data_IF_802818518590
#
_entry.id   IF_802818518590
#
_cell.length_a   1.000
_cell.length_b   1.000
_cell.length_c   1.000
_cell.angle_alpha   90.00
_cell.angle_beta   90.00
_cell.angle_gamma   90.00
#
_symmetry.space_group_name_H-M   'P 1'
#
loop_
_entity.id
_entity.type
_entity.pdbx_description
1 polymer ?
#
# COMPACT_ATOMS: atom_id res chain seq x y z
N UNK A 1 -3.52 -33.67 11.30
CA UNK A 1 -4.40 -33.78 12.30
C UNK A 1 -4.95 -32.48 12.23
N UNK A 2 -6.29 -32.43 12.29
CA UNK A 2 -7.16 -31.74 12.45
C UNK A 2 -8.13 -32.04 13.98
N UNK A 3 -8.00 -30.67 14.42
CA UNK A 3 -8.48 -30.57 15.99
C UNK A 3 -9.50 -29.68 15.83
N UNK A 4 -10.67 -30.09 16.19
CA UNK A 4 -11.89 -28.95 16.10
C UNK A 4 -12.30 -28.39 17.19
N UNK A 5 -12.97 -27.48 17.34
CA UNK A 5 -13.45 -26.73 18.43
C UNK A 5 -12.61 -26.59 19.32
N UNK A 6 -11.48 -25.79 19.29
CA UNK A 6 -10.24 -25.47 20.15
C UNK A 6 -10.82 -24.21 20.94
N UNK A 7 -11.01 -24.16 21.99
CA UNK A 7 -10.85 -22.73 22.47
C UNK A 7 -9.86 -22.11 22.69
N UNK A 8 -9.53 -20.89 22.94
CA UNK A 8 -8.27 -19.32 22.77
C UNK A 8 -7.12 -19.93 23.63
N UNK A 9 -7.35 -20.68 24.77
CA UNK A 9 -6.29 -21.38 25.47
C UNK A 9 -5.80 -22.44 25.24
N UNK A 10 -6.86 -23.68 24.76
CA UNK A 10 -6.20 -24.56 23.93
C UNK A 10 -5.25 -24.78 22.85
N UNK A 11 -6.00 -23.00 22.08
CA UNK A 11 -4.85 -22.90 20.90
C UNK A 11 -3.56 -22.30 21.53
N UNK A 12 -3.27 -21.88 21.94
CA UNK A 12 -2.06 -21.49 22.84
C UNK A 12 -1.37 -22.26 23.37
N UNK A 13 -1.92 -23.12 24.42
CA UNK A 13 -1.21 -24.73 24.27
C UNK A 13 -0.50 -25.66 23.68
N UNK A 14 -1.29 -25.67 22.23
CA UNK A 14 -0.91 -26.26 21.50
C UNK A 14 0.25 -25.59 20.61
N UNK A 15 0.18 -24.54 20.63
CA UNK A 15 1.18 -23.44 19.64
C UNK A 15 2.34 -23.64 20.89
N UNK A 16 2.72 -23.50 22.14
CA UNK A 16 3.88 -23.58 22.81
C UNK A 16 4.07 -25.01 22.54
N UNK A 17 3.65 -26.52 22.78
CA UNK A 17 4.00 -27.52 22.59
C UNK A 17 4.51 -27.75 21.25
N UNK A 18 4.16 -27.43 20.36
CA UNK A 18 4.44 -27.27 18.79
C UNK A 18 5.82 -26.60 18.79
N UNK A 19 6.35 -25.41 19.02
CA UNK A 19 6.60 -24.47 19.22
C UNK A 19 8.31 -25.29 20.49
N UNK A 20 8.04 -25.74 21.43
CA UNK A 20 8.98 -26.48 22.03
C UNK A 20 9.77 -27.69 21.35
N UNK A 21 9.02 -28.26 20.35
CA UNK A 21 9.76 -29.68 19.23
C UNK A 21 9.87 -28.78 18.10
N UNK A 22 9.80 -28.02 16.93
CA UNK A 22 10.04 -27.10 16.16
C UNK A 22 9.61 -26.01 15.53
N UNK A 23 10.34 -25.46 14.83
CA UNK A 23 9.95 -23.96 14.16
C UNK A 23 8.87 -23.58 14.18
N UNK A 24 7.84 -22.87 14.53
CA UNK A 24 6.52 -23.36 14.27
C UNK A 24 5.75 -21.75 13.71
N UNK A 25 5.32 -22.04 12.75
CA UNK A 25 4.75 -20.94 12.43
C UNK A 25 2.75 -21.24 12.82
N UNK A 26 2.35 -20.10 13.15
CA UNK A 26 0.50 -19.49 13.31
C UNK A 26 0.49 -18.94 12.63
N UNK A 27 -1.12 -19.05 11.69
CA UNK A 27 -1.90 -18.68 10.94
C UNK A 27 -3.45 -18.61 11.67
N UNK A 28 -3.58 -16.82 11.65
CA UNK A 28 -4.81 -16.79 12.51
C UNK A 28 -5.58 -15.25 11.89
N UNK A 29 -7.00 -15.72 11.81
CA UNK A 29 -7.63 -14.74 11.09
C UNK A 29 -8.37 -13.90 12.14
N UNK A 30 -8.45 -13.65 13.14
CA UNK A 30 -9.42 -13.48 14.22
C UNK A 30 -8.83 -12.91 15.70
N UNK A 31 -9.25 -11.98 16.00
CA UNK A 31 -8.75 -11.14 17.70
C UNK A 31 -8.43 -12.54 18.64
N UNK A 32 -9.23 -13.26 18.73
CA UNK A 32 -8.91 -13.99 19.49
C UNK A 32 -8.14 -15.68 19.17
N UNK A 33 -7.32 -14.95 18.14
CA UNK A 33 -5.96 -16.10 18.04
C UNK A 33 -4.32 -14.97 18.16
N UNK A 34 -4.91 -13.81 18.65
CA UNK A 34 -3.76 -13.25 18.89
C UNK A 34 -3.02 -13.15 20.16
N UNK A 35 -3.05 -14.35 21.06
CA UNK A 35 -2.44 -14.91 22.31
C UNK A 35 -1.92 -16.00 21.63
N UNK A 36 -2.43 -16.41 20.72
CA UNK A 36 -1.57 -17.67 19.53
C UNK A 36 -0.68 -17.54 18.74
N UNK A 37 -0.82 -16.45 18.18
CA UNK A 37 -0.24 -15.27 17.50
C UNK A 37 1.14 -15.49 17.64
N UNK A 38 1.41 -14.46 19.14
CA UNK A 38 2.43 -14.36 20.09
C UNK A 38 3.19 -15.12 20.46
N UNK A 39 2.51 -16.22 20.72
CA UNK A 39 3.18 -17.42 21.06
C UNK A 39 4.15 -17.97 20.04
N UNK A 40 3.82 -18.39 18.99
CA UNK A 40 4.23 -18.86 17.93
C UNK A 40 5.99 -18.34 17.76
N UNK A 41 6.41 -19.30 17.03
CA UNK A 41 7.79 -18.23 16.70
C UNK A 41 7.82 -17.54 15.50
N UNK A 42 6.36 -17.55 14.36
CA UNK A 42 6.32 -16.51 13.53
C UNK A 42 4.35 -16.65 13.68
N UNK A 43 4.10 -15.52 14.37
CA UNK A 43 2.86 -15.43 14.13
C UNK A 43 2.22 -14.35 12.58
N UNK A 44 1.23 -15.27 11.62
CA UNK A 44 0.96 -14.32 10.65
C UNK A 44 -0.27 -14.27 10.78
N UNK A 45 -1.20 -13.08 10.88
CA UNK A 45 -2.33 -12.75 10.46
C UNK A 45 -3.00 -12.58 9.39
N UNK A 46 -4.12 -13.07 8.96
CA UNK A 46 -4.77 -13.26 7.94
C UNK A 46 -6.39 -12.22 7.67
N UNK A 47 -6.12 -11.42 6.61
CA UNK A 47 -7.87 -11.00 6.20
C UNK A 47 -7.81 -9.67 7.11
N UNK A 48 -6.68 -8.52 7.53
CA UNK A 48 -6.56 -7.73 8.46
C UNK A 48 -7.01 -6.71 7.38
N UNK A 49 -8.27 -6.45 7.43
CA UNK A 49 -8.90 -5.27 7.05
C UNK A 49 -8.94 -4.00 8.32
N UNK A 50 -8.06 -3.64 8.43
CA UNK A 50 -7.84 -2.50 9.34
C UNK A 50 -6.74 -3.25 10.22
N UNK A 51 -6.47 -2.59 11.69
CA UNK A 51 -5.80 -2.70 12.89
C UNK A 51 -6.26 -2.92 13.81
N UNK A 52 -6.30 -4.27 13.71
CA UNK A 52 -6.75 -5.75 14.45
C UNK A 52 -5.56 -6.05 15.64
N UNK A 53 -6.34 -6.57 16.66
CA UNK A 53 -4.98 -6.61 17.81
C UNK A 53 -4.50 -7.80 17.23
N UNK A 54 -4.96 -8.91 16.46
CA UNK A 54 -4.03 -9.77 15.50
C UNK A 54 -3.42 -8.92 14.77
N UNK A 55 -3.29 -8.00 13.89
CA UNK A 55 -2.12 -7.83 13.15
C UNK A 55 -1.22 -6.34 13.85
N UNK A 56 -1.31 -6.14 15.15
CA UNK A 56 -0.56 -5.65 15.83
C UNK A 56 -0.28 -6.78 17.04
N UNK A 57 0.08 -7.46 16.62
CA UNK A 57 0.74 -9.05 17.67
C UNK A 57 1.77 -9.76 16.48
N UNK A 58 1.11 -9.73 15.45
CA UNK A 58 1.29 -10.95 13.83
C UNK A 58 3.05 -10.30 13.90
N UNK A 59 4.10 -10.91 13.18
CA UNK A 59 5.09 -10.94 12.60
C UNK A 59 5.26 -10.59 11.28
N UNK A 60 3.86 -11.06 10.45
CA UNK A 60 3.73 -10.39 9.33
C UNK A 60 1.83 -10.86 9.16
N UNK A 61 1.60 -9.44 8.16
CA UNK A 61 -0.02 -9.74 7.85
C UNK A 61 -0.02 -10.06 6.40
N UNK A 62 -1.14 -11.01 6.00
CA UNK A 62 -1.85 -11.36 4.84
C UNK A 62 -3.05 -10.49 4.69
N UNK A 63 -2.56 -9.32 3.87
CA UNK A 63 -3.99 -8.54 3.46
C UNK A 63 -5.08 -9.20 2.65
N UNK A 64 -4.38 -10.13 2.13
CA UNK A 64 -5.62 -10.69 1.28
C UNK A 64 -5.70 -12.42 2.07
N UNK A 65 -7.23 -12.74 2.24
CA UNK A 65 -7.84 -14.15 3.33
C UNK A 65 -7.29 -15.20 2.36
N UNK A 66 -6.53 -15.55 1.90
CA UNK A 66 -5.72 -16.71 1.42
C UNK A 66 -4.42 -17.23 1.63
N UNK A 67 -4.56 -18.61 2.42
CA UNK A 67 -3.95 -19.44 3.02
C UNK A 67 -2.54 -19.74 2.16
N UNK A 68 -2.49 -20.16 0.86
CA UNK A 68 -1.54 -20.10 0.03
C UNK A 68 -0.78 -19.20 -0.24
N UNK A 69 -0.90 -18.41 -0.15
CA UNK A 69 0.27 -16.73 -0.15
C UNK A 69 0.83 -16.73 1.26
N UNK A 70 0.75 -17.66 2.05
CA UNK A 70 1.65 -17.80 3.06
C UNK A 70 3.17 -18.38 2.34
N UNK A 71 2.86 -19.53 1.45
CA UNK A 71 3.99 -19.78 0.48
C UNK A 71 5.00 -18.81 -0.25
N UNK A 72 4.17 -18.01 -0.80
CA UNK A 72 4.66 -16.35 -1.37
C UNK A 72 5.54 -15.83 -0.51
N UNK A 73 4.76 -15.57 0.82
CA UNK A 73 5.77 -15.02 1.98
C UNK A 73 6.61 -16.05 2.21
N UNK A 74 6.71 -17.21 2.54
CA UNK A 74 8.28 -17.57 3.12
C UNK A 74 9.32 -17.94 2.06
N UNK A 75 9.04 -18.12 0.64
CA UNK A 75 10.17 -17.95 -0.41
C UNK A 75 10.41 -16.19 -0.47
N UNK A 76 9.70 -14.99 -0.45
CA UNK A 76 10.07 -14.10 -0.50
C UNK A 76 11.06 -13.86 0.65
N UNK A 77 10.62 -14.64 1.76
CA UNK A 77 11.72 -14.58 3.36
C UNK A 77 12.71 -15.24 3.14
N UNK A 78 13.36 -16.33 2.60
CA UNK A 78 13.80 -17.09 1.63
C UNK A 78 14.62 -16.43 1.08
N UNK A 79 14.25 -15.53 -0.04
CA UNK A 79 14.75 -14.99 -1.01
C UNK A 79 15.64 -13.57 -0.24
N UNK A 80 15.37 -13.17 0.51
CA UNK A 80 15.27 -11.83 1.26
C UNK A 80 16.58 -12.66 2.02
N UNK A 81 16.90 -13.27 2.87
CA UNK A 81 17.52 -13.84 3.83
C UNK A 81 18.61 -14.90 2.79
N UNK A 82 18.38 -15.03 1.91
CA UNK A 82 19.97 -15.59 0.94
C UNK A 82 20.91 -14.12 0.52
N UNK A 83 19.58 -13.28 -0.13
CA UNK A 83 20.82 -11.94 -0.28
C UNK A 83 21.10 -11.49 1.17
N UNK A 84 20.92 -11.29 1.86
CA UNK A 84 21.42 -10.55 3.51
C UNK A 84 22.44 -11.28 3.85
N UNK A 85 22.55 -12.98 3.94
CA UNK A 85 23.45 -13.61 4.50
C UNK A 85 24.84 -13.78 2.87
N UNK A 86 24.39 -13.30 2.12
CA UNK A 86 25.33 -13.27 1.13
C UNK A 86 26.10 -11.92 1.00
N UNK A 87 25.37 -11.14 1.22
CA UNK A 87 26.30 -9.73 1.34
C UNK A 87 26.72 -9.60 2.86
N UNK A 88 26.57 -9.84 3.90
CA UNK A 88 27.04 -10.34 4.86
C UNK A 88 28.41 -10.91 5.02
N UNK A 89 28.20 -12.16 4.76
CA UNK A 89 29.71 -12.92 4.24
C UNK A 89 30.54 -12.46 3.21
N UNK A 90 30.22 -12.29 2.17
CA UNK A 90 30.79 -11.36 1.05
C UNK A 90 31.91 -10.11 1.77
N UNK A 91 30.62 -9.17 2.27
CA UNK A 91 31.55 -7.93 2.89
C UNK A 91 32.64 -8.15 4.11
N UNK A 92 32.08 -9.47 5.13
CA UNK A 92 32.93 -9.94 5.61
C UNK A 92 34.48 -10.01 5.52
N UNK A 93 34.49 -11.13 4.37
CA UNK A 93 35.14 -11.74 3.79
C UNK A 93 36.14 -10.62 3.08
N UNK A 94 35.70 -10.08 2.31
CA UNK A 94 36.56 -8.87 1.49
C UNK A 94 37.30 -7.98 2.42
N UNK A 95 36.69 -7.31 3.69
CA UNK A 95 37.31 -6.87 4.98
C UNK A 95 38.18 -7.33 5.51
N UNK A 96 38.12 -8.39 5.94
CA UNK A 96 39.11 -9.22 6.17
C UNK A 96 40.49 -9.91 5.99
N UNK A 97 40.49 -9.66 4.21
CA UNK A 97 41.13 -9.97 3.37
C UNK A 97 42.18 -8.60 3.29
N UNK A 98 40.96 -7.39 3.51
CA UNK A 98 41.87 -6.02 3.06
C UNK A 98 42.56 -6.08 4.61
N UNK A 99 42.32 -6.47 5.81
CA UNK A 99 42.94 -6.39 7.16
C UNK A 99 44.30 -7.03 7.45
N UNK A 100 44.17 -8.07 6.49
CA UNK A 100 45.63 -8.93 6.62
C UNK A 100 46.51 -8.58 5.57
N UNK A 101 46.10 -7.77 4.55
CA UNK A 101 46.63 -7.15 3.38
C UNK A 101 47.41 -5.73 4.32
N UNK A 102 46.84 -5.13 5.06
CA UNK A 102 47.11 -4.43 5.93
C UNK A 102 48.40 -4.51 6.81
N UNK A 103 47.96 -5.37 7.94
CA UNK A 103 49.24 -6.21 8.77
C UNK A 103 50.18 -6.54 8.40
N UNK A 104 50.29 -7.19 6.85
CA UNK A 104 51.43 -7.15 6.19
C UNK A 104 52.12 -6.05 5.63
N UNK A 105 51.68 -4.91 5.63
CA UNK A 105 51.97 -3.29 5.63
C UNK A 105 52.02 -3.27 3.99
N UNK A 106 51.06 -3.99 3.31
CA UNK A 106 51.08 -4.28 1.45
C UNK A 106 49.50 -3.18 1.43
N UNK A 107 49.01 -2.57 2.73
CA UNK A 107 47.80 -1.66 2.31
C UNK A 107 48.05 -0.22 3.07
N UNK A 108 48.42 0.93 3.06
CA UNK A 108 48.01 2.34 3.21
C UNK A 108 47.07 2.63 3.51
N UNK A 109 47.29 3.39 5.02
CA UNK A 109 45.96 3.89 5.67
C UNK A 109 44.96 4.28 4.78
N UNK A 110 45.21 5.31 3.89
CA UNK A 110 44.28 6.13 3.03
C UNK A 110 43.51 5.13 1.92
N UNK A 111 44.59 4.09 1.29
CA UNK A 111 44.29 2.71 0.00
C UNK A 111 43.27 2.17 1.22
N UNK A 112 43.38 1.79 2.16
CA UNK A 112 42.46 0.65 2.70
C UNK A 112 41.08 1.41 3.24
N UNK A 113 41.27 2.84 3.10
CA UNK A 113 39.85 3.45 3.29
C UNK A 113 38.99 3.89 2.29
N UNK A 114 39.76 3.95 0.98
CA UNK A 114 38.91 3.82 -0.26
C UNK A 114 38.21 2.37 -0.78
N UNK A 115 39.03 1.00 -0.12
CA UNK A 115 39.02 0.62 -0.26
C UNK A 115 37.44 -0.68 0.11
N UNK A 116 37.77 -0.02 1.98
CA UNK A 116 36.54 -0.39 2.68
C UNK A 116 34.99 0.75 2.75
N UNK A 117 35.23 2.29 1.66
CA UNK A 117 33.77 2.42 1.37
C UNK A 117 33.63 1.81 0.39
N UNK A 118 34.17 0.94 -1.01
CA UNK A 118 34.28 0.69 -1.96
C UNK A 118 33.42 -1.07 -1.66
N UNK A 119 33.74 -1.37 -0.60
CA UNK A 119 33.30 -2.70 -0.57
C UNK A 119 32.18 -2.63 0.46
N UNK A 120 31.57 -1.59 1.54
CA UNK A 120 30.32 -0.87 1.72
C UNK A 120 29.33 -0.73 0.38
N UNK A 121 30.00 0.01 -0.78
CA UNK A 121 28.96 0.20 -1.20
C UNK A 121 28.51 -0.74 -2.53
N UNK A 122 29.44 -1.93 -2.49
CA UNK A 122 28.92 -3.20 -3.10
C UNK A 122 28.23 -4.10 -2.40
N UNK A 123 28.79 -4.19 -1.20
CA UNK A 123 27.39 -4.92 -0.12
C UNK A 123 25.88 -4.37 -0.25
N UNK A 124 25.75 -3.01 -0.16
CA UNK A 124 24.74 -2.02 -0.25
C UNK A 124 24.14 -2.13 -1.65
N UNK A 125 24.66 -2.82 -2.58
CA UNK A 125 24.00 -2.54 -3.83
C UNK A 125 23.53 -4.01 -3.85
N UNK A 126 24.28 -4.82 -3.44
CA UNK A 126 24.07 -6.41 -3.97
C UNK A 126 22.58 -6.33 -2.83
N UNK A 127 22.52 -5.88 -1.51
CA UNK A 127 21.44 -6.07 -0.78
C UNK A 127 20.30 -5.68 -1.48
N UNK A 128 20.02 -4.39 -2.29
CA UNK A 128 18.97 -3.37 -2.91
C UNK A 128 18.27 -4.53 -3.91
N UNK A 129 18.95 -5.94 -4.31
CA UNK A 129 18.77 -6.86 -4.78
C UNK A 129 17.38 -7.50 -4.05
N UNK A 130 18.09 -7.59 -3.33
CA UNK A 130 16.67 -8.03 -2.35
C UNK A 130 15.24 -7.24 -2.31
N UNK A 131 15.16 -5.77 -2.79
CA UNK A 131 13.75 -5.24 -3.56
C UNK A 131 13.17 -5.82 -4.57
N UNK A 132 14.08 -6.34 -5.41
CA UNK A 132 13.59 -6.78 -6.74
C UNK A 132 12.98 -7.99 -7.22
N UNK A 133 13.25 -8.83 -5.53
CA UNK A 133 13.11 -10.48 -6.00
C UNK A 133 11.48 -10.87 -5.36
N UNK A 134 11.16 -10.17 -4.84
CA UNK A 134 10.05 -9.95 -4.14
C UNK A 134 8.28 -10.15 -5.12
N UNK A 135 8.76 -9.26 -6.33
CA UNK A 135 8.22 -8.48 -7.03
C UNK A 135 8.07 -9.46 -8.62
N UNK A 136 9.17 -9.58 -8.67
CA UNK A 136 9.74 -9.84 -9.79
C UNK A 136 9.27 -11.26 -10.25
N UNK A 137 8.45 -11.98 -9.85
CA UNK A 137 8.04 -13.13 -10.03
C UNK A 137 6.72 -13.64 -10.42
N UNK A 138 5.88 -12.12 -11.12
CA UNK A 138 4.48 -12.15 -11.52
C UNK A 138 4.45 -11.64 -12.90
N UNK A 139 4.56 -12.44 -13.76
CA UNK A 139 4.71 -11.69 -15.49
C UNK A 139 3.34 -10.84 -15.10
N UNK A 140 3.13 -9.90 -15.07
CA UNK A 140 1.80 -8.72 -15.17
C UNK A 140 2.23 -9.05 -16.97
N UNK A 141 0.84 -9.01 -17.59
CA UNK A 141 0.28 -9.41 -19.10
C UNK A 141 0.59 -8.11 -19.50
N UNK A 142 1.52 -7.86 -20.75
CA UNK A 142 1.19 -6.37 -21.48
C UNK A 142 0.56 -5.91 -21.18
N UNK A 143 -0.88 -6.57 -21.70
CA UNK A 143 -2.08 -5.69 -21.72
C UNK A 143 -2.51 -5.20 -20.47
N UNK A 144 -2.47 -5.57 -19.30
CA UNK A 144 -2.48 -5.04 -17.93
C UNK A 144 -1.36 -3.87 -17.78
N UNK A 145 -0.11 -4.73 -18.12
CA UNK A 145 1.02 -3.07 -18.10
C UNK A 145 0.36 -1.97 -18.68
N UNK A 146 -0.21 -1.79 -19.71
CA UNK A 146 -0.71 -0.51 -20.81
C UNK A 146 -2.09 -0.33 -20.15
N UNK A 147 -2.81 -1.04 -19.14
CA UNK A 147 -3.68 -0.29 -18.72
C UNK A 147 -3.43 0.48 -17.44
N UNK A 148 -2.23 -0.36 -16.42
CA UNK A 148 -1.54 0.58 -15.31
C UNK A 148 -0.83 1.95 -15.83
N UNK A 149 -0.14 2.08 -16.99
CA UNK A 149 0.07 3.47 -17.35
C UNK A 149 -0.74 4.16 -18.03
N UNK A 150 -1.68 3.36 -18.22
CA UNK A 150 -3.23 4.60 -19.19
C UNK A 150 -3.75 5.28 -17.55
N UNK A 151 -3.99 4.39 -16.68
CA UNK A 151 -4.65 4.72 -15.65
C UNK A 151 -3.49 5.99 -14.18
N UNK A 152 -2.37 5.04 -14.33
CA UNK A 152 -1.44 6.71 -13.70
C UNK A 152 -1.36 7.53 -14.59
N UNK A 153 -1.59 7.51 -15.81
CA UNK A 153 -1.66 8.65 -16.77
C UNK A 153 -2.58 9.61 -16.13
N UNK A 154 -3.50 9.63 -15.62
CA UNK A 154 -5.04 10.16 -15.79
C UNK A 154 -4.98 10.56 -14.47
N UNK A 155 -4.20 10.32 -13.34
CA UNK A 155 -3.84 10.24 -12.00
C UNK A 155 -3.82 12.33 -11.74
N UNK A 156 -3.25 12.83 -12.77
CA UNK A 156 -2.85 13.85 -12.63
C UNK A 156 -3.91 14.90 -12.58
N UNK A 157 -4.81 14.81 -13.96
CA UNK A 157 -6.02 15.22 -14.10
C UNK A 157 -7.26 15.56 -12.79
N UNK A 158 -7.02 14.17 -12.33
CA UNK A 158 -7.78 13.61 -11.18
C UNK A 158 -7.13 14.53 -9.99
N UNK A 159 -6.13 14.69 -9.72
CA UNK A 159 -5.09 15.69 -8.55
C UNK A 159 -5.67 17.27 -9.20
N UNK A 160 -5.69 17.39 -10.31
CA UNK A 160 -6.18 19.14 -10.28
C UNK A 160 -7.94 19.19 -10.18
N UNK A 161 -8.56 17.88 -10.40
CA UNK A 161 -10.28 18.05 -9.72
C UNK A 161 -10.06 18.07 -7.60
N UNK A 162 -9.32 17.19 -7.58
CA UNK A 162 -8.92 17.39 -6.33
C UNK A 162 -8.07 18.66 -5.88
N UNK A 163 -7.57 19.79 -5.99
CA UNK A 163 -7.18 20.65 -5.80
C UNK A 163 -8.31 21.89 -5.53
N UNK A 164 -8.87 21.56 -6.95
CA UNK A 164 -10.57 22.42 -6.95
C UNK A 164 -11.42 22.27 -5.65
N UNK A 165 -11.31 20.93 -5.20
CA UNK A 165 -12.40 20.26 -4.31
C UNK A 165 -11.87 21.30 -2.89
N UNK A 166 -10.80 21.05 -2.93
CA UNK A 166 -9.96 21.86 -1.44
C UNK A 166 -10.35 23.44 -1.52
N UNK A 167 -10.17 24.39 -2.89
CA UNK A 167 -9.76 25.68 -2.84
C UNK A 167 -11.49 26.11 -2.89
N UNK A 168 -12.50 25.11 -3.03
CA UNK A 168 -14.03 25.34 -3.19
C UNK A 168 -14.51 25.33 -1.30
N UNK A 169 -14.22 23.85 -0.95
CA UNK A 169 -14.12 24.10 0.42
C UNK A 169 -14.07 24.95 1.31
N UNK A 170 -12.43 25.60 1.21
CA UNK A 170 -11.92 26.42 1.79
C UNK A 170 -12.73 28.05 1.90
N UNK A 171 -13.01 28.18 -0.17
CA UNK A 171 -14.12 29.48 -0.42
C UNK A 171 -15.30 29.22 0.72
N UNK A 172 -15.98 28.45 0.69
CA UNK A 172 -17.35 27.77 1.28
C UNK A 172 -16.92 27.86 2.71
N UNK A 173 -16.02 27.46 3.75
CA UNK A 173 -15.84 27.63 4.74
C UNK A 173 -15.57 29.27 5.42
N UNK A 174 -14.96 29.92 4.54
CA UNK A 174 -14.47 31.44 4.39
C UNK A 174 -15.32 32.51 4.51
N UNK A 175 -16.55 32.01 3.33
CA UNK A 175 -17.06 33.25 2.89
C UNK A 175 -18.29 32.50 2.04
N UNK A 176 -19.10 31.72 3.60
CA UNK A 176 -20.04 30.92 2.83
C UNK A 176 -21.63 31.78 1.93
N UNK A 177 -21.60 33.07 2.21
CA UNK A 177 -22.52 33.94 1.52
C UNK A 177 -21.94 35.00 0.04
N UNK A 178 -20.81 34.19 -0.26
CA UNK A 178 -19.88 34.89 -1.22
C UNK A 178 -20.80 34.54 -3.04
N UNK A 179 -20.91 35.42 -3.32
CA UNK A 179 -21.90 34.80 -4.81
C UNK A 179 -20.86 33.73 -6.08
N UNK A 180 -19.92 33.57 -5.24
CA UNK A 180 -18.68 32.76 -6.21
C UNK A 180 -19.45 31.11 -5.67
N UNK A 181 -19.39 31.12 -4.34
CA UNK A 181 -19.54 29.99 -3.85
C UNK A 181 -20.33 28.86 -4.81
N UNK A 182 -21.89 29.30 -4.75
CA UNK A 182 -22.58 27.93 -5.76
C UNK A 182 -21.81 27.93 -7.10
N UNK A 183 -21.72 28.98 -8.38
CA UNK A 183 -20.89 28.67 -9.44
C UNK A 183 -19.60 27.64 -8.98
N UNK A 184 -18.65 28.12 -8.15
CA UNK A 184 -17.41 26.62 -7.85
C UNK A 184 -17.79 25.63 -7.11
N UNK A 185 -19.08 25.41 -6.63
CA UNK A 185 -18.92 24.05 -6.47
C UNK A 185 -19.98 23.43 -7.74
N UNK A 186 -20.69 24.05 -8.17
CA UNK A 186 -21.15 23.66 -9.61
C UNK A 186 -20.03 22.91 -10.19
N UNK A 187 -19.01 23.58 -10.90
CA UNK A 187 -17.93 23.68 -11.49
C UNK A 187 -17.13 22.48 -11.28
N UNK A 188 -16.90 22.49 -9.88
CA UNK A 188 -16.23 21.15 -8.91
C UNK A 188 -17.14 20.19 -9.68
N UNK A 189 -18.81 20.25 -8.97
CA UNK A 189 -19.55 18.72 -8.93
C UNK A 189 -19.34 18.54 -10.48
N UNK A 190 -19.48 19.39 -11.29
CA UNK A 190 -19.14 18.63 -13.21
C UNK A 190 -18.06 17.96 -13.11
N UNK A 191 -16.71 18.84 -12.88
CA UNK A 191 -15.27 18.22 -13.16
C UNK A 191 -15.35 16.58 -12.28
N UNK A 192 -16.04 16.33 -10.98
CA UNK A 192 -16.00 15.05 -10.20
C UNK A 192 -16.83 14.16 -11.04
N UNK A 193 -18.21 15.09 -11.76
CA UNK A 193 -18.50 13.74 -12.51
C UNK A 193 -18.42 13.35 -14.33
N UNK A 194 -17.38 14.41 -14.30
CA UNK A 194 -16.82 14.09 -15.66
C UNK A 194 -15.28 13.39 -15.54
N UNK A 195 -15.08 13.62 -15.02
CA UNK A 195 -13.59 12.97 -14.94
C UNK A 195 -13.12 11.68 -13.77
N UNK A 196 -13.88 12.27 -12.37
CA UNK A 196 -13.08 11.35 -11.21
C UNK A 196 -14.55 10.11 -11.49
N UNK A 197 -15.21 10.09 -11.29
CA UNK A 197 -16.57 9.18 -10.97
C UNK A 197 -16.05 8.02 -12.60
N UNK A 198 -15.98 8.84 -13.86
CA UNK A 198 -15.44 7.74 -15.03
C UNK A 198 -14.51 6.89 -14.77
N UNK A 199 -12.98 7.65 -14.33
CA UNK A 199 -12.25 6.87 -13.71
C UNK A 199 -12.08 5.90 -12.83
N UNK A 200 -12.78 6.35 -12.18
CA UNK A 200 -13.15 4.68 -10.71
C UNK A 200 -14.23 3.52 -11.23
N UNK A 201 -15.15 4.21 -12.60
CA UNK A 201 -15.49 3.17 -13.17
C UNK A 201 -14.97 2.53 -14.33
N UNK A 202 -13.91 3.41 -14.90
CA UNK A 202 -12.81 2.69 -15.82
C UNK A 202 -11.85 1.43 -15.07
N UNK A 203 -11.61 1.74 -13.81
CA UNK A 203 -10.90 1.05 -12.98
C UNK A 203 -11.71 -0.21 -12.50
N UNK A 204 -12.63 -0.11 -11.74
CA UNK A 204 -13.80 -1.40 -11.50
C UNK A 204 -13.93 -2.08 -12.90
N UNK A 205 -14.07 -1.87 -13.78
CA UNK A 205 -14.49 -2.55 -15.46
C UNK A 205 -13.02 -3.38 -15.80
N UNK A 206 -11.97 -2.43 -16.01
CA UNK A 206 -10.76 -2.95 -16.28
C UNK A 206 -9.67 -2.94 -15.77
N UNK A 207 -9.55 -2.32 -15.25
CA UNK A 207 -7.75 -2.12 -14.01
C UNK A 207 -7.96 -3.53 -13.16
N UNK A 208 -8.88 -3.49 -12.07
CA UNK A 208 -9.00 -4.70 -11.10
C UNK A 208 -9.11 -5.81 -11.59
N UNK A 209 -10.22 -6.01 -12.29
CA UNK A 209 -9.66 -7.67 -12.86
C UNK A 209 -9.01 -7.99 -13.59
N UNK A 210 -8.14 -7.20 -14.15
CA UNK A 210 -6.85 -7.45 -15.02
C UNK A 210 -5.80 -7.97 -13.75
N UNK A 211 -5.83 -7.11 -12.62
CA UNK A 211 -4.86 -7.51 -11.43
C UNK A 211 -5.15 -8.50 -10.73
N UNK A 212 -6.05 -9.22 -11.15
CA UNK A 212 -7.01 -10.61 -10.05
C UNK A 212 -5.64 -11.59 -10.29
N UNK A 213 -5.28 -11.54 -11.63
CA UNK A 213 -4.22 -12.79 -11.79
C UNK A 213 -2.59 -12.44 -11.35
N UNK A 214 -2.12 -10.99 -11.75
CA UNK A 214 -1.11 -10.87 -11.31
C UNK A 214 -1.04 -10.49 -9.29
N UNK A 215 -1.80 -10.11 -8.75
CA UNK A 215 -2.70 -10.03 -7.57
C UNK A 215 -2.44 -11.25 -6.80
N UNK A 216 -3.26 -12.14 -7.63
CA UNK A 216 -3.49 -13.50 -7.15
C UNK A 216 -4.94 -13.28 -6.42
N UNK A 217 -5.56 -12.68 -6.50
CA UNK A 217 -7.06 -12.68 -5.51
C UNK A 217 -7.98 -11.86 -6.86
N UNK A 218 -8.95 -11.83 -6.89
CA UNK A 218 -9.74 -11.25 -7.11
C UNK A 218 -10.33 -9.95 -6.10
N UNK A 219 -10.13 -10.75 -4.68
CA UNK A 219 -10.64 -9.42 -3.75
C UNK A 219 -8.92 -8.78 -3.41
N UNK A 220 -8.24 -8.39 -3.87
CA UNK A 220 -7.10 -7.97 -3.81
C UNK A 220 -7.37 -6.16 -4.36
N UNK A 221 -8.17 -6.10 -4.68
CA UNK A 221 -8.71 -4.72 -4.67
C UNK A 221 -9.69 -4.40 -4.19
N UNK A 222 -10.93 -4.74 -3.09
CA UNK A 222 -11.31 -5.34 -2.37
C UNK A 222 -11.60 -3.36 -2.54
N UNK A 223 -10.63 -2.97 -1.12
CA UNK A 223 -10.99 -1.82 -0.49
C UNK A 223 -10.59 -0.88 -1.40
N UNK A 224 -9.90 -0.99 -2.72
CA UNK A 224 -10.09 0.30 -3.17
C UNK A 224 -11.51 0.33 -4.04
N UNK A 225 -12.58 -0.43 -4.23
CA UNK A 225 -13.69 -0.60 -4.49
C UNK A 225 -14.26 -0.01 -3.57
N UNK A 226 -14.31 -0.39 -2.11
CA UNK A 226 -15.07 0.36 -1.16
C UNK A 226 -14.49 2.14 -1.51
N UNK A 227 -13.59 2.47 -1.15
CA UNK A 227 -12.56 3.86 -1.47
C UNK A 227 -13.87 4.15 -2.48
N UNK A 228 -14.07 3.91 -3.83
CA UNK A 228 -15.20 4.19 -5.01
C UNK A 228 -16.08 4.74 -4.58
N UNK A 229 -16.97 3.43 -3.78
CA UNK A 229 -18.14 3.89 -3.40
C UNK A 229 -18.53 5.28 -2.45
N UNK A 230 -17.25 5.30 -1.78
CA UNK A 230 -17.44 6.35 -0.90
C UNK A 230 -16.94 7.71 -1.56
N UNK A 231 -16.54 7.59 -2.18
CA UNK A 231 -15.88 8.74 -3.23
C UNK A 231 -17.72 9.13 -3.86
N UNK A 232 -18.00 7.85 -4.50
CA UNK A 232 -19.43 8.33 -5.35
C UNK A 232 -20.63 8.72 -4.61
N UNK A 233 -20.28 8.66 -3.37
CA UNK A 233 -21.70 8.91 -2.01
C UNK A 233 -21.39 10.56 -1.70
N UNK A 234 -20.08 11.11 -1.71
CA UNK A 234 -19.41 11.78 -0.80
C UNK A 234 -20.09 12.60 -2.44
N UNK A 235 -19.39 12.58 -4.02
CA UNK A 235 -20.02 13.08 -5.04
C UNK A 235 -21.67 13.64 -5.21
N UNK A 236 -22.59 12.42 -5.04
CA UNK A 236 -23.62 12.41 -4.64
C UNK A 236 -24.05 13.27 -3.73
N UNK A 237 -23.61 13.57 -2.55
CA UNK A 237 -24.15 14.56 -1.49
C UNK A 237 -23.93 15.84 -1.74
N UNK A 238 -22.98 16.37 -2.27
CA UNK A 238 -22.56 17.57 -3.14
C UNK A 238 -23.58 17.92 -3.85
N UNK A 239 -23.84 16.68 -4.84
CA UNK A 239 -24.64 17.37 -5.64
C UNK A 239 -26.40 17.22 -5.82
N UNK A 240 -26.45 16.56 -4.62
CA UNK A 240 -27.87 16.64 -3.42
C UNK A 240 -27.84 18.59 -2.86
N UNK A 241 -26.76 18.89 -2.40
CA UNK A 241 -27.41 20.31 -2.15
C UNK A 241 -27.33 21.28 -3.14
N UNK A 242 -26.30 20.76 -4.47
CA UNK A 242 -26.60 21.80 -5.29
C UNK A 242 -27.97 22.21 -6.29
N UNK A 243 -28.53 20.37 -6.16
CA UNK A 243 -29.78 20.79 -6.56
C UNK A 243 -30.86 21.08 -5.49
N UNK A 244 -30.92 21.10 -4.44
CA UNK A 244 -31.95 22.10 -3.60
C UNK A 244 -31.93 23.49 -3.81
N UNK A 245 -30.41 24.07 -4.06
CA UNK A 245 -30.12 25.11 -4.56
C UNK A 245 -29.85 25.76 -5.63
N UNK A 246 -31.64 26.06 -6.53
CA UNK A 246 -31.41 26.45 -7.98
C UNK A 246 -31.48 27.99 -8.13
N UNK A 247 -31.61 28.40 -5.98
CA UNK A 247 -32.15 29.96 -6.18
C UNK A 247 -30.10 30.92 -5.96
N UNK A 248 -29.21 29.93 -6.20
CA UNK A 248 -28.07 30.59 -5.94
C UNK A 248 -27.10 30.82 -4.55
N UNK A 249 -28.17 30.31 -3.64
CA UNK A 249 -27.57 31.11 -1.95
C UNK A 249 -27.41 29.85 -1.59
N UNK A 250 -26.33 29.09 -0.76
CA UNK A 250 -26.13 28.38 0.29
C UNK A 250 -27.08 28.60 1.44
N UNK A 251 -27.28 28.01 2.09
CA UNK A 251 -28.40 28.04 3.83
C UNK A 251 -27.56 27.92 4.29
N UNK A 252 -27.21 28.46 5.73
CA UNK A 252 -26.46 28.57 6.91
C UNK A 252 -26.35 27.36 7.26
N UNK A 253 -27.66 26.74 7.42
CA UNK A 253 -27.92 25.18 8.01
C UNK A 253 -27.36 24.28 7.12
N UNK A 254 -26.98 24.35 6.36
CA UNK A 254 -26.49 23.07 5.30
C UNK A 254 -25.17 23.03 4.99
N UNK A 255 -24.90 24.29 5.41
CA UNK A 255 -23.06 24.89 5.30
C UNK A 255 -21.86 23.73 5.69
N UNK A 256 -22.60 23.49 7.27
CA UNK A 256 -21.36 22.50 7.74
C UNK A 256 -21.21 20.83 7.02
N UNK A 257 -22.45 20.37 6.88
CA UNK A 257 -22.58 19.13 5.52
C UNK A 257 -22.05 19.01 4.76
N UNK A 258 -22.60 20.23 3.70
CA UNK A 258 -21.43 20.97 2.05
C UNK A 258 -20.06 20.16 2.85
N UNK A 259 -19.54 21.10 3.94
CA UNK A 259 -18.41 21.12 4.02
C UNK A 259 -17.61 19.69 5.01
N UNK A 260 -17.97 18.87 5.27
CA UNK A 260 -18.04 17.69 5.80
C UNK A 260 -18.25 16.97 4.54
N UNK A 261 -19.37 16.78 3.69
CA UNK A 261 -18.66 16.23 2.43
C UNK A 261 -17.51 16.52 1.37
N UNK A 262 -17.26 17.94 1.29
CA UNK A 262 -15.93 18.27 0.56
C UNK A 262 -14.98 17.96 1.12
N UNK A 263 -14.31 18.16 2.59
CA UNK A 263 -13.44 17.92 2.88
C UNK A 263 -13.28 16.63 3.57
N UNK A 264 -14.38 15.38 3.30
CA UNK A 264 -14.26 14.29 3.30
C UNK A 264 -13.66 13.67 2.39
N UNK A 265 -14.48 14.44 0.76
CA UNK A 265 -13.85 13.65 -0.32
C UNK A 265 -12.71 14.22 -0.81
N UNK A 266 -11.81 14.84 -0.51
CA UNK A 266 -10.39 15.39 -0.53
C UNK A 266 -10.10 14.48 0.17
N UNK A 267 -9.74 14.12 1.41
CA UNK A 267 -9.47 13.21 2.33
C UNK A 267 -9.07 11.82 1.81
N UNK A 268 -10.15 11.61 1.41
CA UNK A 268 -10.99 9.94 0.53
C UNK A 268 -10.16 9.89 -0.79
N UNK A 269 -9.95 10.69 -1.11
CA UNK A 269 -9.41 10.82 -2.07
C UNK A 269 -7.97 11.26 -2.72
N UNK A 270 -7.62 11.72 -1.47
CA UNK A 270 -5.75 11.79 -1.72
C UNK A 270 -5.48 10.29 -1.11
N UNK A 271 -6.02 9.63 0.17
CA UNK A 271 -5.91 8.59 0.58
C UNK A 271 -5.85 7.45 -0.83
N UNK A 272 -6.51 7.45 -1.33
CA UNK A 272 -7.09 6.01 -2.59
C UNK A 272 -6.10 6.27 -3.50
N UNK A 273 -5.59 7.41 -4.42
CA UNK A 273 -4.73 7.71 -5.00
C UNK A 273 -3.90 7.75 -4.63
N UNK A 274 -3.00 7.60 -3.81
CA UNK A 274 -1.83 7.26 -2.76
C UNK A 274 -1.90 5.65 -2.95
N UNK A 275 -2.88 5.26 -2.47
CA UNK A 275 -2.64 3.76 -2.41
C UNK A 275 -2.43 3.19 -3.62
N UNK A 276 -3.38 3.51 -4.56
CA UNK A 276 -3.09 2.98 -5.73
C UNK A 276 -1.48 2.93 -6.73
N UNK A 277 -0.87 4.44 -6.44
CA UNK A 277 0.21 4.53 -6.98
C UNK A 277 1.16 3.75 -6.01
N UNK A 278 1.17 3.75 -4.58
CA UNK A 278 1.79 2.56 -3.67
C UNK A 278 1.54 1.07 -4.68
N UNK A 279 0.45 0.74 -4.00
CA UNK A 279 0.38 -0.88 -4.32
C UNK A 279 0.41 -1.39 -5.82
N UNK A 280 -0.51 -0.69 -6.60
CA UNK A 280 -0.65 -0.84 -7.98
C UNK A 280 0.65 -0.36 -8.98
N UNK A 281 0.40 1.26 -9.36
CA UNK A 281 1.10 1.26 -10.20
C UNK A 281 2.91 0.94 -10.27
N UNK A 282 3.25 1.05 -8.81
CA UNK A 282 4.85 0.08 -8.58
C UNK A 282 4.69 -1.28 -9.50
N UNK A 283 3.55 -2.02 -9.82
CA UNK A 283 3.91 -2.89 -10.81
C UNK A 283 4.80 -2.57 -12.42
N UNK A 284 4.10 -1.49 -12.55
CA UNK A 284 4.46 -0.82 -13.54
C UNK A 284 6.15 -1.21 -13.73
N UNK A 285 6.81 -0.79 -15.36
CA UNK A 285 8.10 -0.65 -15.03
C UNK A 285 8.45 0.92 -14.90
N UNK A 286 9.45 1.03 -13.68
CA UNK A 286 9.87 2.31 -13.16
C UNK A 286 9.82 3.15 -14.24
N UNK A 287 9.03 4.11 -13.82
CA UNK A 287 9.68 5.09 -14.60
C UNK A 287 10.63 5.73 -14.39
N UNK A 288 11.59 5.77 -16.00
CA UNK A 288 13.16 6.54 -15.58
C UNK A 288 12.67 7.51 -14.96
N UNK A 289 14.05 8.53 -14.02
CA UNK A 289 13.88 9.93 -13.86
C UNK A 289 14.78 9.84 -15.04
N UNK A 290 13.20 10.74 -16.27
CA UNK A 290 13.67 11.69 -17.13
C UNK A 290 14.70 12.81 -16.54
N UNK A 291 15.85 12.81 -16.06
CA UNK A 291 16.29 13.99 -15.53
C UNK A 291 15.94 15.14 -15.98
N UNK A 292 15.59 16.25 -14.96
CA UNK A 292 15.84 17.84 -14.85
C UNK A 292 16.64 17.91 -13.79
#
# INVERSE_FOLDING_TARGET
DVIAQCSPREKVDRVRAESGRAVTVMVGDGVNDAPALAEAHVGVAMGATGATASSEVADAVLTVDRLDRLADAVEIARYARRIAVQSATVGMGLAVVAMVAAAAGRLPPVAGAFLQEGIDVLVIVNALRALGGGLRGRDVPPETRDLLDRYAGEHAAVRDVLAQVRDTADLVATRPDAPECVPALREVHRRLTARVLPHAAGEERQLYPALAGPLGSDEATSTMSRGHVEITRLVDRIGGHLAAHADGRLRPDEVPDLLAALYGLDAVLRLHLAQEEEDFFSLGPARGDDGR
#
